data_IF_443290004482
#
_entry.id   IF_443290004482
#
_cell.length_a   1.000
_cell.length_b   1.000
_cell.length_c   1.000
_cell.angle_alpha   90.00
_cell.angle_beta   90.00
_cell.angle_gamma   90.00
#
_symmetry.space_group_name_H-M   'P 1'
#
loop_
_entity.id
_entity.type
_entity.pdbx_description
1 polymer ?
#
# COMPACT_ATOMS: atom_id res chain seq x y z
N UNK A 1 -21.74 15.29 26.22
CA UNK A 1 -21.30 14.69 25.92
C UNK A 1 -20.84 14.40 25.55
N UNK A 2 -20.83 13.72 25.43
CA UNK A 2 -20.18 13.37 24.94
C UNK A 2 -19.76 12.37 25.45
N UNK A 3 -20.19 12.41 25.58
CA UNK A 3 -19.75 11.48 25.97
C UNK A 3 -20.12 9.80 24.66
N UNK A 4 -21.29 9.87 24.22
CA UNK A 4 -21.85 9.19 23.90
C UNK A 4 -20.86 9.42 22.51
N UNK A 5 -20.42 10.44 22.00
CA UNK A 5 -19.78 10.61 21.18
C UNK A 5 -18.60 9.87 20.99
N UNK A 6 -17.87 9.49 21.89
CA UNK A 6 -16.88 8.84 21.59
C UNK A 6 -17.00 7.18 21.51
N UNK A 7 -17.84 6.82 21.79
CA UNK A 7 -18.19 5.42 21.53
C UNK A 7 -17.73 5.35 19.99
N UNK A 8 -18.09 6.15 19.19
CA UNK A 8 -17.94 6.26 17.80
C UNK A 8 -16.64 6.03 17.51
N UNK A 9 -15.56 6.66 18.35
CA UNK A 9 -14.09 7.23 18.04
C UNK A 9 -13.42 5.76 17.40
N UNK A 10 -13.38 5.06 18.38
CA UNK A 10 -12.68 3.26 18.01
C UNK A 10 -12.79 3.13 16.40
N UNK A 11 -14.67 2.55 15.89
CA UNK A 11 -14.66 2.62 15.02
C UNK A 11 -14.05 3.70 14.08
N UNK A 12 -14.23 4.59 14.35
CA UNK A 12 -14.03 5.30 13.13
C UNK A 12 -11.99 5.27 13.04
N UNK A 13 -11.58 4.89 13.91
CA UNK A 13 -9.92 4.92 13.67
C UNK A 13 -9.66 3.12 13.22
N UNK A 14 -10.67 2.73 13.08
CA UNK A 14 -10.51 1.22 12.49
C UNK A 14 -10.87 1.60 10.94
N UNK A 15 -11.52 2.45 11.06
CA UNK A 15 -11.81 2.82 9.40
C UNK A 15 -10.63 4.20 8.74
N UNK A 16 -10.10 4.62 9.74
CA UNK A 16 -8.87 5.47 9.05
C UNK A 16 -7.55 4.50 8.82
N UNK A 17 -7.75 3.24 9.76
CA UNK A 17 -6.34 2.49 9.60
C UNK A 17 -7.08 0.91 8.27
N UNK A 18 -8.13 1.46 6.94
CA UNK A 18 -7.95 0.46 6.31
C UNK A 18 -8.34 1.85 5.09
N UNK A 19 -8.26 1.06 4.37
CA UNK A 19 -7.87 1.47 2.89
C UNK A 19 -8.66 0.56 2.16
N UNK A 20 -9.56 1.20 1.30
CA UNK A 20 -10.08 0.66 0.23
C UNK A 20 -10.71 1.14 -1.08
N UNK A 21 -9.86 -0.22 -2.13
CA UNK A 21 -9.85 0.54 -3.74
C UNK A 21 -10.45 -0.88 -4.59
N UNK A 22 -11.94 -0.41 -4.79
CA UNK A 22 -12.28 -2.14 -5.38
C UNK A 22 -12.82 -2.63 -4.53
N UNK A 23 -12.27 -3.86 -5.10
CA UNK A 23 -11.95 -5.21 -4.42
C UNK A 23 -10.93 -5.12 -3.23
N UNK A 24 -10.12 -4.14 -3.42
CA UNK A 24 -8.55 -4.54 -2.33
C UNK A 24 -8.99 -3.66 -1.32
N UNK A 25 -8.55 -4.61 -0.01
CA UNK A 25 -9.01 -3.42 1.18
C UNK A 25 -7.49 -3.73 2.51
N UNK A 26 -6.65 -3.42 2.59
CA UNK A 26 -5.55 -2.66 3.56
C UNK A 26 -5.32 -2.61 4.64
N UNK A 27 -5.52 -3.49 5.71
CA UNK A 27 -5.52 -3.10 6.90
C UNK A 27 -4.43 -2.66 7.52
N UNK A 28 -4.15 -1.75 8.10
CA UNK A 28 -2.46 -0.80 8.52
C UNK A 28 -2.82 -1.12 9.45
N UNK A 29 -3.68 -1.67 10.97
CA UNK A 29 -3.76 -1.79 12.07
C UNK A 29 -2.71 -3.45 12.03
N UNK A 30 -3.37 -4.67 11.34
CA UNK A 30 -3.07 -5.60 11.37
C UNK A 30 -1.86 -5.65 10.70
N UNK A 31 -1.95 -5.41 9.68
CA UNK A 31 -1.07 -5.82 8.44
C UNK A 31 -1.82 -6.88 7.39
N UNK A 32 -2.78 -6.55 6.76
CA UNK A 32 -3.71 -7.68 6.38
C UNK A 32 -4.09 -6.66 5.31
N UNK A 33 -4.35 -7.87 4.06
CA UNK A 33 -4.75 -7.43 2.39
C UNK A 33 -5.90 -8.24 2.27
N UNK A 34 -7.02 -7.60 2.04
CA UNK A 34 -8.31 -8.55 1.41
C UNK A 34 -8.27 -8.17 0.26
N UNK A 35 -8.00 -9.08 -0.92
CA UNK A 35 -8.13 -9.09 -2.59
C UNK A 35 -9.80 -10.02 -3.08
N UNK A 36 -10.79 -8.92 -3.54
CA UNK A 36 -12.01 -9.71 -4.04
C UNK A 36 -12.15 -11.15 -2.86
N UNK A 37 -12.47 -10.63 -1.36
CA UNK A 37 -12.65 -11.23 -0.44
C UNK A 37 -11.72 -12.86 0.06
N UNK A 38 -10.76 -12.53 -0.11
CA UNK A 38 -9.59 -13.44 0.05
C UNK A 38 -8.31 -12.59 0.74
N UNK A 39 -8.21 -13.14 1.64
CA UNK A 39 -6.81 -12.70 2.41
C UNK A 39 -5.81 -13.19 1.57
N UNK A 40 -5.02 -11.96 1.36
CA UNK A 40 -3.95 -12.42 0.66
C UNK A 40 -2.36 -12.21 1.91
N UNK A 41 -1.41 -12.79 1.34
CA UNK A 41 -0.17 -12.81 2.30
C UNK A 41 0.80 -12.19 1.51
N UNK A 42 1.40 -11.41 2.43
CA UNK A 42 2.71 -9.80 2.20
C UNK A 42 3.67 -10.30 2.87
N UNK A 43 4.83 -10.40 2.52
CA UNK A 43 5.91 -10.50 3.21
C UNK A 43 5.76 -8.80 3.97
N UNK A 44 6.65 -8.66 5.42
CA UNK A 44 6.39 -7.10 5.86
C UNK A 44 7.02 -5.91 4.44
N UNK A 45 8.19 -5.89 4.03
CA UNK A 45 8.68 -5.08 3.22
C UNK A 45 7.41 -4.69 1.79
N UNK A 46 7.05 -6.11 1.63
CA UNK A 46 6.09 -5.97 0.63
C UNK A 46 4.61 -5.02 0.86
N UNK A 47 4.03 -5.24 1.95
CA UNK A 47 3.03 -5.30 2.48
C UNK A 47 3.75 -3.38 2.84
N UNK A 48 4.78 -2.91 3.92
CA UNK A 48 4.69 -1.79 3.97
C UNK A 48 4.95 -0.81 2.53
N UNK A 49 5.61 -1.01 1.40
CA UNK A 49 5.36 -0.54 -0.04
C UNK A 49 3.81 -0.66 -0.37
N UNK A 50 3.39 -1.36 -0.56
CA UNK A 50 1.58 -1.19 -0.90
C UNK A 50 1.00 -0.48 -0.33
N UNK A 51 1.30 -0.40 1.09
CA UNK A 51 0.02 0.46 1.91
C UNK A 51 0.83 1.72 2.08
N UNK A 52 1.86 2.60 1.75
CA UNK A 52 2.52 3.27 1.62
C UNK A 52 1.85 4.15 0.23
N UNK A 53 2.10 3.69 -0.74
CA UNK A 53 1.47 3.89 -1.81
C UNK A 53 0.04 4.03 -1.85
N UNK A 54 -0.68 3.64 -1.38
CA UNK A 54 -1.84 3.19 -1.42
C UNK A 54 -2.57 4.71 -0.56
N UNK A 55 -1.94 4.59 0.49
CA UNK A 55 -1.85 5.67 1.45
C UNK A 55 -2.03 7.05 0.57
N UNK A 56 -1.20 7.64 -0.83
CA UNK A 56 -1.12 8.29 -1.13
C UNK A 56 -1.30 8.05 -2.90
N UNK A 57 -2.68 8.24 -2.90
CA UNK A 57 -3.20 7.76 -4.25
C UNK A 57 -2.97 8.63 -5.35
N UNK A 58 -2.53 7.92 -6.20
CA UNK A 58 -1.92 8.90 -7.27
C UNK A 58 -0.76 9.75 -7.24
N UNK A 59 -0.25 9.44 -6.21
CA UNK A 59 0.82 10.31 -6.53
C UNK A 59 1.99 9.18 -6.64
N UNK A 60 3.07 9.93 -7.31
CA UNK A 60 4.24 9.26 -8.14
C UNK A 60 5.22 9.51 -7.16
N UNK A 61 6.03 8.10 -6.57
CA UNK A 61 7.04 8.21 -5.88
C UNK A 61 8.35 7.56 -7.15
N UNK A 62 9.31 8.39 -6.27
CA UNK A 62 10.79 8.18 -7.50
C UNK A 62 11.02 6.57 -6.59
N UNK A 63 11.52 5.80 -7.35
CA UNK A 63 12.75 4.54 -6.36
C UNK A 63 13.51 4.92 -5.57
N UNK A 64 13.99 6.12 -5.71
CA UNK A 64 14.90 6.44 -4.59
C UNK A 64 14.11 6.83 -3.52
N UNK A 65 12.98 7.17 -2.90
CA UNK A 65 12.32 8.00 -2.51
C UNK A 65 11.28 6.59 -1.90
N UNK A 66 11.15 5.27 -2.29
CA UNK A 66 10.44 4.37 -1.71
C UNK A 66 11.48 3.32 -1.10
N UNK A 67 13.03 3.83 -1.70
CA UNK A 67 13.90 3.08 -1.08
C UNK A 67 13.79 3.71 0.48
N UNK A 68 14.36 4.94 0.25
CA UNK A 68 14.20 5.29 1.76
C UNK A 68 13.32 5.30 2.91
N UNK A 69 11.77 5.29 2.33
CA UNK A 69 11.09 5.53 3.59
C UNK A 69 10.68 4.23 3.69
N UNK A 70 10.95 3.03 3.23
CA UNK A 70 10.35 1.88 3.61
C UNK A 70 11.97 0.65 3.83
N UNK A 71 12.67 1.02 3.40
CA UNK A 71 13.81 0.74 3.43
C UNK A 71 14.69 1.23 4.66
N UNK A 72 14.77 2.59 4.59
CA UNK A 72 15.39 3.77 5.37
C UNK A 72 16.89 3.78 4.66
N UNK A 73 17.52 5.40 5.56
CA UNK A 73 18.40 5.72 5.28
C UNK A 73 19.73 4.90 4.90
N UNK A 74 19.51 4.04 5.88
CA UNK A 74 21.13 3.25 5.96
C UNK A 74 21.05 1.94 4.55
N UNK A 75 19.83 1.96 4.32
CA UNK A 75 20.24 0.72 3.42
C UNK A 75 20.99 1.09 2.54
N UNK A 76 22.09 -0.37 2.46
CA UNK A 76 22.94 -0.20 1.43
C UNK A 76 22.33 -1.37 0.47
N UNK A 77 21.74 -0.38 -0.32
CA UNK A 77 21.09 -1.76 -1.58
C UNK A 77 20.70 -0.96 -3.05
N UNK A 78 20.58 -1.21 -3.97
CA UNK A 78 19.76 -0.89 -5.20
C UNK A 78 18.66 -1.06 -5.31
N UNK A 79 18.01 0.54 -5.99
CA UNK A 79 16.58 0.36 -6.39
C UNK A 79 16.28 -0.67 -6.70
N UNK A 80 16.74 -1.35 -7.16
CA UNK A 80 16.26 -2.66 -8.01
C UNK A 80 15.42 -3.48 -7.01
N UNK A 81 15.33 -2.92 -5.59
CA UNK A 81 14.87 -4.16 -4.03
C UNK A 81 13.67 -3.40 -4.90
N UNK A 82 13.66 -2.37 -4.78
CA UNK A 82 11.96 -2.09 -5.01
C UNK A 82 11.48 -2.58 -6.38
N UNK A 83 11.75 -2.56 -7.09
CA UNK A 83 11.36 -3.33 -8.52
C UNK A 83 11.26 -4.43 -8.31
N UNK A 84 11.71 -5.06 -7.65
CA UNK A 84 11.66 -6.82 -7.51
C UNK A 84 10.60 -6.80 -6.04
N UNK A 85 9.89 -5.72 -5.31
CA UNK A 85 8.91 -5.91 -4.41
C UNK A 85 7.57 -5.29 -5.06
N UNK A 86 7.88 -4.59 -6.00
CA UNK A 86 6.90 -4.05 -6.90
C UNK A 86 6.53 -4.98 -7.75
N UNK A 87 6.96 -6.24 -8.40
CA UNK A 87 6.77 -7.17 -9.00
C UNK A 87 5.92 -8.49 -8.52
N UNK A 88 6.45 -8.19 -7.12
CA UNK A 88 6.24 -9.27 -6.35
C UNK A 88 4.47 -9.18 -6.34
N UNK A 89 4.29 -7.71 -5.72
CA UNK A 89 2.74 -7.34 -5.15
C UNK A 89 1.99 -7.70 -6.47
N UNK A 90 2.38 -7.39 -7.62
CA UNK A 90 1.46 -6.86 -8.69
C UNK A 90 1.43 -8.32 -9.26
N UNK A 91 2.40 -9.22 -8.78
CA UNK A 91 1.63 -11.09 -9.34
C UNK A 91 0.89 -11.29 -8.21
N UNK A 92 0.61 -11.29 -7.24
CA UNK A 92 -0.77 -11.20 -6.16
C UNK A 92 -2.21 -10.80 -6.72
N UNK A 93 -1.85 -9.58 -7.45
CA UNK A 93 -3.04 -8.48 -7.61
C UNK A 93 -3.09 -8.77 -9.19
N UNK A 94 -4.53 -8.65 -9.78
CA UNK A 94 -5.21 -8.39 -10.91
C UNK A 94 -4.53 -7.59 -12.20
N UNK A 95 -3.98 -7.01 -12.88
CA UNK A 95 -3.72 -6.39 -13.47
C UNK A 95 -4.85 -5.72 -14.20
N UNK A 96 -6.26 -6.23 -14.23
CA UNK A 96 -6.81 -6.33 -14.62
C UNK A 96 -7.63 -5.22 -14.09
N UNK A 97 -7.35 -5.24 -12.35
CA UNK A 97 -8.47 -4.81 -11.60
C UNK A 97 -7.87 -2.84 -11.67
N UNK A 98 -9.14 -2.37 -11.68
CA UNK A 98 -8.81 -0.60 -11.65
C UNK A 98 -7.89 0.05 -11.02
N UNK A 99 -7.75 -0.75 -9.59
CA UNK A 99 -6.65 -0.06 -8.86
C UNK A 99 -5.02 -1.34 -8.93
N UNK A 100 -4.56 -0.18 -8.92
CA UNK A 100 -3.18 -1.23 -8.56
C UNK A 100 -1.87 -0.53 -8.88
N UNK A 101 -0.70 -1.01 -8.46
CA UNK A 101 0.81 -0.11 -8.60
C UNK A 101 0.86 0.32 -9.90
N UNK A 102 1.10 1.40 -10.54
CA UNK A 102 1.43 1.46 -12.16
C UNK A 102 2.78 2.13 -12.18
N UNK A 103 3.38 1.57 -13.16
CA UNK A 103 4.94 2.26 -13.66
C UNK A 103 4.82 3.02 -14.32
N UNK A 104 5.55 4.82 -13.92
CA UNK A 104 5.61 5.83 -14.14
C UNK A 104 7.02 5.83 -14.91
N UNK A 105 7.24 5.67 -16.46
CA UNK A 105 8.07 5.18 -16.96
C UNK A 105 9.34 6.47 -16.63
N UNK A 106 10.25 6.41 -16.01
CA UNK A 106 11.64 6.93 -16.35
C UNK A 106 11.23 8.16 -14.95
N UNK A 107 10.17 7.81 -13.41
CA UNK A 107 10.14 8.28 -12.77
C UNK A 107 9.86 7.24 -11.62
N UNK A 108 9.24 6.79 -11.37
CA UNK A 108 9.09 5.38 -10.49
C UNK A 108 7.65 5.09 -10.63
N UNK A 109 6.81 4.81 -9.30
CA UNK A 109 5.57 4.15 -9.32
C UNK A 109 4.78 4.98 -8.35
N UNK A 110 3.56 4.66 -8.68
CA UNK A 110 1.97 5.27 -8.16
C UNK A 110 1.07 4.32 -7.94
N UNK A 111 0.33 4.46 -6.98
CA UNK A 111 -0.56 3.38 -6.98
C UNK A 111 -1.98 4.14 -7.44
N UNK A 112 -2.81 3.48 -8.48
CA UNK A 112 -3.78 4.29 -8.63
C UNK A 112 -4.86 3.73 -9.48
N UNK A 113 -5.91 4.44 -10.54
CA UNK A 113 -6.28 3.97 -11.40
C UNK A 113 -6.13 3.20 -12.69
N UNK A 114 -6.24 2.48 -13.19
CA UNK A 114 -6.02 2.26 -14.87
C UNK A 114 -6.43 3.33 -15.57
#
# INVERSE_FOLDING_TARGET
>A
MKAVLRRYEPKQEEDKNILKFGELEINLSNYSVLYHGKSLDFPPKEFELLSFLAQHPNRVFTREQLLDRIWGYEYVGDTRTVDVHVKRIREKLNSEDEWGIRTVWSVGYKFGQK
#
